data_IF_516541446870
#
_entry.id   IF_516541446870
#
_cell.length_a   1.000
_cell.length_b   1.000
_cell.length_c   1.000
_cell.angle_alpha   90.00
_cell.angle_beta   90.00
_cell.angle_gamma   90.00
#
_symmetry.space_group_name_H-M   'P 1'
#
loop_
_entity.id
_entity.type
_entity.pdbx_description
1 polymer ?
#
# COMPACT_ATOMS: atom_id res chain seq x y z
N UNK A 1 -66.91 7.10 51.92
CA UNK A 1 -66.31 6.01 50.27
C UNK A 1 -65.52 7.09 49.43
N UNK A 2 -64.11 7.07 49.93
CA UNK A 2 -63.06 7.70 48.86
C UNK A 2 -61.70 6.95 48.52
N UNK A 3 -61.43 5.79 49.44
CA UNK A 3 -59.89 5.83 49.73
C UNK A 3 -59.72 4.31 48.39
N UNK A 4 -60.57 3.77 47.55
CA UNK A 4 -60.46 2.66 46.11
C UNK A 4 -59.91 3.72 45.06
N UNK A 5 -60.31 4.57 44.38
CA UNK A 5 -60.11 5.17 43.02
C UNK A 5 -58.82 5.88 43.30
N UNK A 6 -57.84 5.84 44.73
CA UNK A 6 -56.26 6.30 44.32
C UNK A 6 -55.65 5.42 44.18
N UNK A 7 -56.12 4.42 44.88
CA UNK A 7 -54.46 3.30 44.48
C UNK A 7 -54.73 2.56 43.35
N UNK A 8 -55.87 2.74 42.57
CA UNK A 8 -55.46 2.25 41.44
C UNK A 8 -54.92 2.92 40.38
N UNK A 9 -55.08 4.20 40.37
CA UNK A 9 -54.41 5.32 39.65
C UNK A 9 -52.93 5.44 40.21
N UNK A 10 -52.18 5.02 41.50
CA UNK A 10 -51.05 4.81 41.46
C UNK A 10 -50.98 3.78 41.19
N UNK A 11 -51.12 2.47 41.03
CA UNK A 11 -50.91 1.05 40.78
C UNK A 11 -50.17 1.44 38.75
N UNK A 12 -51.36 2.27 37.98
CA UNK A 12 -51.28 1.84 36.59
C UNK A 12 -50.35 2.98 36.49
N UNK A 13 -49.72 3.89 37.31
CA UNK A 13 -48.68 5.04 36.99
C UNK A 13 -47.41 4.60 37.50
N UNK A 14 -47.16 3.58 38.60
CA UNK A 14 -46.06 2.73 39.13
C UNK A 14 -45.90 1.68 37.57
N UNK A 15 -46.87 0.58 37.18
CA UNK A 15 -46.13 -0.39 36.24
C UNK A 15 -46.31 0.47 34.29
N UNK A 16 -46.88 1.74 34.45
CA UNK A 16 -46.32 2.75 33.17
C UNK A 16 -44.77 3.15 33.13
N UNK A 17 -44.26 3.54 34.54
CA UNK A 17 -42.99 3.78 34.97
C UNK A 17 -42.06 2.40 34.89
N UNK A 18 -42.20 1.81 35.03
CA UNK A 18 -41.64 0.30 35.40
C UNK A 18 -41.34 -0.44 33.71
N UNK A 19 -42.44 -0.18 32.98
CA UNK A 19 -42.17 -0.67 31.70
C UNK A 19 -41.89 0.77 30.82
N UNK A 20 -41.93 1.87 30.68
CA UNK A 20 -40.74 3.10 30.16
C UNK A 20 -39.59 2.60 30.50
N UNK A 21 -39.02 1.98 31.76
CA UNK A 21 -37.88 2.03 32.04
C UNK A 21 -37.11 0.78 31.44
N UNK A 22 -37.80 -0.37 31.22
CA UNK A 22 -37.58 -1.61 30.70
C UNK A 22 -37.37 -1.15 29.20
N UNK A 23 -38.16 -0.19 28.63
CA UNK A 23 -37.72 0.00 27.26
C UNK A 23 -36.63 1.07 26.99
N UNK A 24 -36.02 1.77 28.05
CA UNK A 24 -35.38 2.67 27.65
C UNK A 24 -34.21 1.53 28.31
N UNK A 25 -34.20 0.68 28.87
CA UNK A 25 -33.14 -0.47 29.43
C UNK A 25 -32.39 -0.85 28.20
N UNK A 26 -33.07 -1.81 27.60
CA UNK A 26 -33.21 -2.44 26.18
C UNK A 26 -32.97 -1.80 25.21
N UNK A 27 -33.44 -0.55 25.21
CA UNK A 27 -32.72 0.23 23.96
C UNK A 27 -31.63 1.03 23.90
N UNK A 28 -30.99 0.95 24.84
CA UNK A 28 -29.85 1.42 25.50
C UNK A 28 -28.40 0.26 25.18
N UNK A 29 -29.37 -0.79 25.54
CA UNK A 29 -28.36 -2.43 24.92
C UNK A 29 -28.58 -3.06 23.41
N UNK A 30 -29.07 -2.06 22.84
CA UNK A 30 -28.79 -2.16 21.38
C UNK A 30 -27.94 -1.12 20.65
N UNK A 31 -28.06 0.13 21.24
CA UNK A 31 -27.13 1.32 20.59
C UNK A 31 -25.57 1.07 21.19
N UNK A 32 -25.36 0.14 22.15
CA UNK A 32 -23.74 -0.47 22.34
C UNK A 32 -23.51 -1.73 21.48
N UNK A 33 -23.99 -2.35 20.97
CA UNK A 33 -23.81 -3.61 20.28
C UNK A 33 -23.26 -2.88 18.69
N UNK A 34 -23.28 -1.78 18.29
CA UNK A 34 -22.80 -1.48 17.18
C UNK A 34 -21.62 -0.51 16.76
N UNK A 35 -21.03 -0.39 17.66
CA UNK A 35 -19.94 0.33 17.84
C UNK A 35 -18.38 -0.01 17.77
N UNK A 36 -17.87 -0.93 17.55
CA UNK A 36 -17.02 -2.15 17.38
C UNK A 36 -17.10 -2.33 16.14
N UNK A 37 -16.73 -2.04 15.23
CA UNK A 37 -16.11 -2.24 13.94
C UNK A 37 -14.91 -1.11 13.72
N UNK A 38 -14.27 -0.94 14.53
CA UNK A 38 -13.03 -0.57 14.50
C UNK A 38 -11.93 -1.59 13.41
N UNK A 39 -11.46 -1.15 12.62
CA UNK A 39 -10.42 -2.07 11.75
C UNK A 39 -8.99 -1.33 12.59
N UNK A 40 -8.94 -2.51 13.10
CA UNK A 40 -7.68 -2.76 13.64
C UNK A 40 -7.22 -3.36 12.70
N UNK A 41 -5.50 -3.33 12.82
CA UNK A 41 -4.59 -4.19 12.39
C UNK A 41 -4.64 -5.19 13.06
N UNK A 42 -5.08 -6.41 12.80
CA UNK A 42 -5.12 -7.68 13.13
C UNK A 42 -3.95 -8.17 13.88
N UNK A 43 -3.88 -9.18 14.76
CA UNK A 43 -2.75 -9.86 15.54
C UNK A 43 -3.20 -10.55 14.67
N UNK A 44 -1.76 -11.84 14.70
CA UNK A 44 -2.01 -13.44 13.88
C UNK A 44 -3.67 -14.32 14.09
N UNK A 45 -3.62 -14.14 15.08
CA UNK A 45 -4.75 -14.97 16.24
C UNK A 45 -5.77 -14.50 15.24
N UNK A 46 -6.01 -13.08 15.51
CA UNK A 46 -7.55 -12.70 14.44
C UNK A 46 -7.76 -12.55 13.42
N UNK A 47 -6.43 -12.29 12.87
CA UNK A 47 -6.29 -13.04 11.47
C UNK A 47 -6.93 -13.76 10.85
N UNK A 48 -6.47 -15.28 12.17
CA UNK A 48 -6.91 -16.61 11.64
C UNK A 48 -8.33 -16.79 11.92
N UNK A 49 -8.58 -16.42 13.25
CA UNK A 49 -10.23 -15.95 13.30
C UNK A 49 -11.08 -15.52 12.66
N UNK A 50 -10.51 -14.40 11.71
CA UNK A 50 -11.82 -13.65 11.11
C UNK A 50 -11.43 -14.44 9.49
N UNK A 51 -10.61 -15.57 9.20
CA UNK A 51 -10.18 -15.79 8.16
C UNK A 51 -10.11 -15.36 6.85
N UNK A 52 -9.40 -14.43 6.81
CA UNK A 52 -9.08 -12.96 5.90
C UNK A 52 -7.74 -12.15 6.49
N UNK A 53 -7.33 -11.65 5.83
CA UNK A 53 -6.27 -10.57 5.81
C UNK A 53 -6.39 -9.73 4.85
N UNK A 54 -6.28 -8.38 5.57
CA UNK A 54 -6.43 -7.07 4.55
C UNK A 54 -5.11 -6.02 4.15
N UNK A 55 -4.97 -6.05 3.15
CA UNK A 55 -3.62 -5.56 2.37
C UNK A 55 -3.87 -4.69 1.40
N UNK A 56 -3.09 -3.20 2.24
CA UNK A 56 -2.85 -2.13 1.28
C UNK A 56 -2.21 -2.17 -0.11
N UNK A 57 -2.53 -2.04 -1.21
CA UNK A 57 -1.59 -2.41 -2.60
C UNK A 57 -1.82 -1.27 -3.34
N UNK A 58 -1.13 -1.45 -4.28
CA UNK A 58 -1.15 0.00 -5.43
C UNK A 58 -2.19 -0.76 -6.43
N UNK A 59 -2.94 -0.11 -7.41
CA UNK A 59 -3.82 -0.17 -8.86
C UNK A 59 -3.65 0.60 -9.46
N UNK A 60 -2.40 1.32 -9.70
CA UNK A 60 -2.22 2.35 -10.98
C UNK A 60 -0.87 2.03 -11.37
N UNK A 61 -0.01 0.89 -10.83
CA UNK A 61 1.58 0.77 -11.00
C UNK A 61 1.63 -0.52 -11.37
N UNK A 62 1.48 -0.55 -12.61
CA UNK A 62 2.40 -1.29 -13.45
C UNK A 62 4.24 -1.85 -13.26
N UNK A 63 4.46 -2.89 -13.58
CA UNK A 63 4.16 -4.50 -13.27
C UNK A 63 3.95 -4.51 -11.95
N UNK A 64 3.95 -3.38 -10.55
CA UNK A 64 3.79 -4.49 -9.44
C UNK A 64 2.08 -4.38 -9.18
N UNK A 65 1.24 -3.61 -9.08
CA UNK A 65 -0.01 -3.40 -8.85
C UNK A 65 -0.55 -2.51 -9.57
N UNK A 66 -2.02 -3.03 -10.43
CA UNK A 66 -2.46 -2.04 -11.37
C UNK A 66 -3.96 -2.84 -11.81
N UNK A 67 -4.72 -2.23 -12.51
CA UNK A 67 -5.74 -2.97 -12.88
C UNK A 67 -5.66 -3.36 -14.92
N UNK A 68 -6.24 -4.79 -14.65
CA UNK A 68 -6.20 -4.71 -16.08
C UNK A 68 -7.62 -4.23 -16.64
N UNK A 69 -7.94 -4.53 -17.89
CA UNK A 69 -9.14 -3.86 -19.05
C UNK A 69 -10.42 -4.07 -18.47
N UNK A 70 -10.71 -5.42 -17.49
CA UNK A 70 -12.01 -5.73 -16.86
C UNK A 70 -11.84 -4.91 -15.44
N UNK A 71 -11.01 -4.32 -14.47
CA UNK A 71 -10.50 -3.65 -13.84
C UNK A 71 -10.19 -5.00 -12.67
N UNK A 72 -9.98 -5.97 -12.98
CA UNK A 72 -9.44 -6.81 -12.25
C UNK A 72 -7.46 -6.39 -11.48
N UNK A 73 -7.40 -6.48 -10.09
CA UNK A 73 -6.38 -6.03 -9.56
C UNK A 73 -4.82 -7.44 -10.26
N UNK A 74 -3.95 -7.06 -10.63
CA UNK A 74 -2.97 -7.63 -10.98
C UNK A 74 -1.98 -6.88 -10.74
N UNK A 75 -0.45 -7.90 -11.20
CA UNK A 75 0.85 -7.51 -10.72
C UNK A 75 1.82 -8.27 -9.77
N UNK A 76 2.77 -8.24 -9.92
CA UNK A 76 3.24 -8.64 -9.32
C UNK A 76 3.39 -8.83 -7.59
N UNK A 77 2.92 -7.56 -6.95
CA UNK A 77 2.53 -6.90 -5.46
C UNK A 77 1.40 -7.92 -5.27
N UNK A 78 0.04 -8.12 -6.50
CA UNK A 78 -1.02 -8.65 -6.31
C UNK A 78 -0.96 -10.35 -5.93
N UNK A 79 -0.05 -10.98 -6.83
CA UNK A 79 0.61 -12.00 -6.69
C UNK A 79 1.13 -12.24 -5.23
N UNK A 80 1.96 -11.85 -4.97
CA UNK A 80 2.38 -11.95 -3.39
C UNK A 80 1.57 -11.69 -2.48
N UNK A 81 0.66 -10.80 -2.35
CA UNK A 81 -0.15 -10.85 -1.24
C UNK A 81 -1.72 -11.74 -1.43
N UNK A 82 -1.94 -12.12 -2.49
CA UNK A 82 -2.55 -13.83 -2.64
C UNK A 82 -1.90 -14.59 -2.50
N UNK A 83 -0.43 -14.90 -2.40
CA UNK A 83 0.36 -15.99 -1.88
C UNK A 83 0.64 -15.73 -0.39
N UNK A 84 0.89 -14.36 0.05
CA UNK A 84 0.77 -14.29 1.46
C UNK A 84 -0.70 -15.00 2.67
N UNK A 85 -1.59 -14.47 1.80
CA UNK A 85 -3.18 -15.41 2.68
C UNK A 85 -2.93 -16.44 2.14
N UNK A 86 -2.76 -17.51 1.46
CA UNK A 86 -2.48 -18.85 1.48
C UNK A 86 -1.70 -19.28 2.88
N UNK A 87 -0.59 -18.74 2.98
CA UNK A 87 0.66 -18.79 4.02
C UNK A 87 0.12 -18.56 5.40
N UNK A 88 -1.09 -17.67 5.71
CA UNK A 88 -1.52 -17.40 7.06
C UNK A 88 -2.48 -17.50 7.08
N UNK A 89 -3.81 -17.83 6.27
CA UNK A 89 -4.85 -18.09 6.19
C UNK A 89 -5.37 -19.25 5.67
N UNK A 90 -4.37 -20.16 4.87
CA UNK A 90 -4.96 -20.91 3.77
C UNK A 90 -5.18 -21.05 2.66
N UNK A 91 -5.53 -19.71 1.98
CA UNK A 91 -6.90 -19.36 1.08
C UNK A 91 -6.33 -18.26 0.13
N UNK A 92 -5.71 -18.63 -0.98
CA UNK A 92 -5.66 -17.21 -1.53
C UNK A 92 -6.69 -16.37 -1.94
N UNK A 93 -7.86 -16.45 -1.99
CA UNK A 93 -8.71 -15.70 -2.60
C UNK A 93 -9.12 -15.18 -0.61
N UNK A 94 -8.86 -15.65 0.72
CA UNK A 94 -8.98 -15.22 1.88
C UNK A 94 -8.21 -13.34 2.07
N UNK A 95 -8.26 -12.73 1.10
CA UNK A 95 -7.20 -11.45 0.93
C UNK A 95 -8.57 -10.10 0.69
N UNK A 96 -8.05 -9.28 1.44
CA UNK A 96 -9.25 -8.07 1.09
C UNK A 96 -7.92 -6.86 0.57
N UNK A 97 -8.20 -6.46 -0.99
CA UNK A 97 -7.16 -5.85 -1.35
C UNK A 97 -7.87 -4.65 -1.63
N UNK A 98 -6.82 -3.85 -1.01
CA UNK A 98 -7.39 -2.17 -0.88
C UNK A 98 -6.36 -0.85 -1.33
N UNK A 99 -7.16 -0.97 -2.44
CA UNK A 99 -6.29 0.39 -3.17
C UNK A 99 -5.93 1.53 -2.36
N UNK A 100 -4.70 2.21 -2.49
CA UNK A 100 -4.42 3.25 -1.54
C UNK A 100 -3.22 4.10 -2.71
N UNK A 101 -3.48 5.75 -2.43
CA UNK A 101 -2.59 6.41 -3.17
C UNK A 101 -1.07 6.03 -2.15
N UNK A 102 -0.11 6.68 -2.94
CA UNK A 102 1.41 6.88 -2.44
C UNK A 102 1.35 7.20 -1.52
N UNK A 103 0.71 8.40 -0.48
CA UNK A 103 0.86 9.15 0.64
C UNK A 103 0.12 8.74 2.05
N UNK A 104 -0.75 8.18 1.31
CA UNK A 104 -1.84 6.46 2.27
C UNK A 104 -1.31 5.34 2.70
N UNK A 105 -0.57 4.88 1.98
CA UNK A 105 0.56 3.75 2.28
C UNK A 105 0.52 3.44 3.63
N UNK A 106 1.62 4.43 4.85
CA UNK A 106 1.86 4.03 5.64
C UNK A 106 0.72 4.57 6.68
N UNK A 107 -0.15 5.65 6.54
CA UNK A 107 -1.13 5.80 7.18
C UNK A 107 -1.99 5.01 7.56
N UNK A 108 -2.23 4.27 6.29
CA UNK A 108 -3.35 2.98 6.16
C UNK A 108 -2.79 1.83 7.51
N UNK A 109 -1.71 1.80 7.71
CA UNK A 109 -1.03 0.73 8.31
C UNK A 109 -1.21 1.15 9.70
N UNK A 110 -0.78 2.49 10.21
CA UNK A 110 -0.60 2.91 11.08
C UNK A 110 -1.70 3.22 11.70
N UNK A 111 -2.74 4.19 11.06
CA UNK A 111 -4.70 3.61 11.78
C UNK A 111 -4.74 2.73 11.20
N UNK A 112 -4.27 1.65 11.36
CA UNK A 112 -4.84 0.01 11.56
C UNK A 112 -6.05 -0.02 10.68
N UNK A 113 -6.36 0.38 9.48
CA UNK A 113 -7.03 0.50 8.37
C UNK A 113 -6.96 -0.82 7.74
N UNK A 114 -5.68 -1.17 7.96
CA UNK A 114 -5.24 -2.66 7.22
C UNK A 114 -4.27 -3.89 8.23
N UNK A 115 -3.97 -4.70 7.78
CA UNK A 115 -3.28 -5.34 8.06
C UNK A 115 -1.54 -5.54 8.13
N UNK A 116 -1.68 -5.31 6.79
CA UNK A 116 -0.14 -4.79 6.03
C UNK A 116 -0.53 -3.82 4.58
N UNK A 117 0.99 -3.23 4.10
CA UNK A 117 0.60 -2.65 2.73
C UNK A 117 2.02 -3.99 2.07
N UNK A 118 1.69 -3.81 0.98
CA UNK A 118 2.61 -4.51 -0.45
C UNK A 118 2.16 -3.55 -1.41
N UNK A 119 2.76 -2.12 -1.49
CA UNK A 119 2.51 -1.50 -2.05
C UNK A 119 3.84 -0.29 -2.48
N UNK A 120 4.45 -1.13 -3.11
CA UNK A 120 6.05 -0.27 -2.99
C UNK A 120 6.68 0.59 -2.02
N UNK A 121 6.76 0.03 -1.34
CA UNK A 121 7.39 0.87 -0.01
C UNK A 121 8.61 0.57 0.14
N UNK A 122 9.74 1.21 -0.10
CA UNK A 122 10.96 1.27 0.42
C UNK A 122 11.24 1.32 1.58
N UNK A 123 11.84 -0.16 2.46
CA UNK A 123 12.49 0.23 3.51
C UNK A 123 13.56 1.14 3.76
N UNK A 124 13.48 2.03 4.54
CA UNK A 124 14.32 3.35 5.46
C UNK A 124 14.48 3.50 6.67
N UNK A 125 15.42 3.88 7.04
CA UNK A 125 15.78 4.16 8.43
C UNK A 125 14.70 4.84 9.34
N UNK A 126 14.47 5.94 8.93
CA UNK A 126 13.12 6.95 9.59
C UNK A 126 11.93 6.01 9.52
N UNK A 127 11.51 5.10 8.28
CA UNK A 127 10.16 4.60 7.56
C UNK A 127 10.33 3.37 8.99
N UNK A 128 11.08 2.86 9.30
CA UNK A 128 11.36 1.58 10.43
C UNK A 128 11.35 2.58 12.26
N UNK A 129 11.11 3.56 11.76
CA UNK A 129 10.82 4.26 13.48
C UNK A 129 9.29 4.30 13.91
N UNK A 130 8.47 3.87 12.54
CA UNK A 130 7.37 4.20 12.44
C UNK A 130 6.57 3.24 12.51
N UNK A 131 7.29 1.64 11.75
CA UNK A 131 6.64 1.14 11.02
C UNK A 131 7.56 -0.35 11.29
N UNK A 132 6.78 -1.52 10.83
CA UNK A 132 7.81 -2.87 10.54
C UNK A 132 8.01 -3.17 9.62
N UNK A 133 9.36 -3.85 9.18
CA UNK A 133 9.37 -3.80 7.37
C UNK A 133 9.66 -5.49 7.41
N UNK A 134 9.35 -5.97 6.91
CA UNK A 134 9.75 -7.50 5.88
C UNK A 134 11.14 -7.64 5.60
N UNK A 135 11.61 -8.98 5.29
CA UNK A 135 12.98 -9.18 4.44
C UNK A 135 12.39 -8.44 3.18
N UNK A 136 13.17 -7.92 2.04
CA UNK A 136 12.31 -7.36 0.89
C UNK A 136 12.18 -8.00 -0.10
N UNK A 137 11.37 -8.10 -0.62
CA UNK A 137 10.48 -9.15 -1.73
C UNK A 137 11.22 -9.01 -3.22
N UNK A 138 11.85 -7.95 -3.34
CA UNK A 138 12.06 -7.07 -4.22
C UNK A 138 13.03 -5.88 -4.70
N UNK A 139 13.65 -5.86 -4.93
CA UNK A 139 14.88 -4.78 -4.82
C UNK A 139 14.86 -3.43 -6.56
N UNK A 140 14.11 -2.76 -6.84
CA UNK A 140 13.67 -1.59 -7.22
C UNK A 140 15.21 -0.62 -7.36
N UNK A 141 15.37 0.68 -8.18
CA UNK A 141 15.92 1.09 -7.82
C UNK A 141 15.80 2.44 -8.95
N UNK A 142 16.48 3.58 -8.69
CA UNK A 142 15.84 4.88 -9.68
C UNK A 142 16.84 4.10 -10.84
N UNK A 143 16.02 4.23 -11.96
CA UNK A 143 16.68 4.61 -13.52
C UNK A 143 16.38 5.93 -14.35
N UNK A 144 16.48 6.27 -15.14
CA UNK A 144 16.25 6.94 -16.36
C UNK A 144 15.43 6.64 -17.58
N UNK A 145 14.32 7.59 -17.67
CA UNK A 145 13.83 7.02 -18.76
C UNK A 145 13.66 8.52 -20.44
N UNK A 146 13.91 8.12 -21.48
CA UNK A 146 14.31 9.19 -22.22
C UNK A 146 13.33 8.95 -23.83
N UNK A 147 12.64 9.93 -24.65
CA UNK A 147 12.66 9.40 -26.06
C UNK A 147 13.49 9.98 -27.03
N UNK A 148 14.77 10.92 -26.50
CA UNK A 148 16.12 11.65 -27.22
C UNK A 148 16.82 10.62 -27.49
N UNK A 149 16.96 10.36 -29.09
CA UNK A 149 17.96 9.14 -29.13
C UNK A 149 19.36 9.49 -28.67
N UNK A 150 19.48 10.92 -29.19
CA UNK A 150 21.23 11.12 -28.81
C UNK A 150 21.48 11.26 -27.41
N UNK A 151 20.94 10.87 -26.19
CA UNK A 151 20.87 10.65 -24.70
C UNK A 151 21.35 9.12 -24.34
N UNK A 152 22.94 8.98 -24.35
CA UNK A 152 23.08 7.38 -24.69
C UNK A 152 23.47 7.03 -23.56
N UNK A 153 23.93 7.93 -22.40
CA UNK A 153 24.71 8.19 -21.15
C UNK A 153 24.26 8.82 -20.16
N UNK A 154 24.60 8.76 -18.92
CA UNK A 154 24.18 9.88 -18.30
C UNK A 154 24.96 11.16 -17.78
N UNK A 155 26.20 11.12 -18.59
CA UNK A 155 26.83 12.39 -18.71
C UNK A 155 26.18 13.37 -19.65
N UNK A 156 25.41 12.69 -20.45
CA UNK A 156 24.76 13.64 -21.77
C UNK A 156 23.54 13.95 -20.79
N UNK A 157 23.47 14.32 -19.78
CA UNK A 157 22.32 14.81 -19.10
C UNK A 157 22.70 15.73 -17.99
N UNK A 158 23.82 16.07 -18.18
CA UNK A 158 24.60 17.10 -16.93
C UNK A 158 23.97 18.40 -16.83
N UNK A 159 24.07 18.75 -17.75
CA UNK A 159 23.21 20.20 -18.01
C UNK A 159 21.93 19.84 -18.40
N UNK A 160 20.90 18.78 -18.92
CA UNK A 160 19.67 18.90 -19.12
C UNK A 160 18.44 18.96 -18.16
N UNK A 161 17.34 19.36 -18.66
CA UNK A 161 15.78 19.05 -17.65
C UNK A 161 15.90 17.26 -17.25
N UNK A 162 15.66 17.46 -16.41
CA UNK A 162 14.98 16.10 -15.76
C UNK A 162 13.61 16.12 -15.01
N UNK A 163 13.08 15.34 -15.48
CA UNK A 163 11.66 15.49 -14.57
C UNK A 163 11.80 14.53 -13.31
N UNK A 164 11.26 14.53 -12.10
CA UNK A 164 11.25 13.75 -10.59
C UNK A 164 9.75 14.08 -9.82
N UNK A 165 9.12 13.10 -9.50
CA UNK A 165 8.16 12.98 -8.96
C UNK A 165 8.69 13.89 -7.35
N UNK A 166 7.91 14.72 -7.05
CA UNK A 166 8.08 15.77 -5.85
C UNK A 166 7.70 14.95 -4.43
N UNK A 167 8.64 15.08 -3.70
CA UNK A 167 8.88 14.21 -2.32
C UNK A 167 9.16 12.56 -2.86
N UNK A 168 9.95 12.50 -4.13
CA UNK A 168 10.09 11.08 -3.53
C UNK A 168 12.31 10.85 -3.57
N UNK A 169 12.60 9.84 -3.17
CA UNK A 169 14.02 9.38 -3.08
C UNK A 169 14.75 9.42 -3.96
N UNK A 170 14.12 9.48 -5.34
CA UNK A 170 14.85 9.38 -6.45
C UNK A 170 15.20 10.79 -6.32
N UNK A 171 14.99 11.77 -6.08
CA UNK A 171 15.36 13.75 -6.13
C UNK A 171 17.04 13.40 -5.61
N UNK A 172 17.49 12.52 -4.17
CA UNK A 172 18.73 12.50 -4.31
C UNK A 172 19.39 11.84 -5.25
N UNK A 173 19.24 10.72 -5.30
CA UNK A 173 19.67 9.90 -6.27
C UNK A 173 20.47 10.59 -7.50
N UNK A 174 19.27 11.15 -8.24
CA UNK A 174 19.57 12.05 -9.18
C UNK A 174 20.58 13.26 -9.04
N UNK A 175 20.58 14.32 -8.03
CA UNK A 175 21.46 15.09 -7.42
C UNK A 175 22.81 14.40 -7.04
N UNK A 176 22.99 13.17 -6.94
CA UNK A 176 24.17 12.62 -6.38
C UNK A 176 24.87 12.74 -7.80
N UNK A 177 24.49 11.77 -8.64
CA UNK A 177 24.57 11.61 -10.14
C UNK A 177 25.12 12.62 -10.88
N UNK A 178 23.77 13.66 -10.81
CA UNK A 178 23.98 15.05 -11.94
C UNK A 178 24.09 15.73 -11.35
N UNK A 179 25.08 16.70 -10.48
CA UNK A 179 24.84 17.51 -9.24
C UNK A 179 24.03 19.24 -10.41
N UNK A 180 24.27 18.90 -11.68
CA UNK A 180 24.21 20.55 -12.58
C UNK A 180 22.95 20.12 -13.41
N UNK A 181 22.27 18.93 -13.27
CA UNK A 181 21.32 18.82 -14.36
C UNK A 181 20.00 19.37 -13.24
N UNK A 182 18.90 19.97 -14.34
CA UNK A 182 18.04 21.06 -13.76
C UNK A 182 16.58 20.20 -13.43
N UNK A 183 16.45 20.15 -12.09
CA UNK A 183 15.50 19.24 -11.81
C UNK A 183 13.72 19.61 -11.92
N UNK A 184 12.80 19.42 -12.32
CA UNK A 184 11.78 19.85 -12.54
C UNK A 184 10.70 18.66 -11.61
N UNK A 185 10.28 19.50 -11.03
CA UNK A 185 9.35 18.77 -10.08
C UNK A 185 7.48 18.34 -10.49
N UNK A 186 7.72 17.58 -10.63
CA UNK A 186 6.37 17.13 -11.01
C UNK A 186 5.21 16.31 -9.86
N UNK A 187 4.11 16.46 -10.05
CA UNK A 187 2.86 15.89 -9.08
C UNK A 187 2.55 14.44 -9.28
N UNK A 188 2.78 14.37 -10.31
CA UNK A 188 2.30 13.23 -11.43
C UNK A 188 2.84 12.11 -12.27
N UNK A 189 3.18 10.91 -12.72
CA UNK A 189 3.63 10.59 -13.82
C UNK A 189 2.84 10.84 -15.19
N UNK A 190 1.91 10.99 -15.11
CA UNK A 190 1.27 11.60 -16.48
C UNK A 190 1.79 13.13 -16.59
N UNK A 191 2.04 14.17 -15.61
CA UNK A 191 2.31 15.39 -15.73
C UNK A 191 4.07 14.78 -16.71
N UNK A 192 4.80 14.30 -16.11
CA UNK A 192 5.91 13.42 -16.21
C UNK A 192 6.04 13.21 -17.52
N UNK A 193 4.73 12.65 -18.07
CA UNK A 193 4.75 12.16 -19.38
C UNK A 193 4.36 13.78 -20.07
N UNK A 194 3.41 14.31 -19.61
CA UNK A 194 3.55 15.40 -20.83
C UNK A 194 4.46 16.65 -21.28
N UNK A 195 5.15 16.23 -19.45
CA UNK A 195 6.76 17.41 -20.02
C UNK A 195 7.53 16.79 -20.75
N UNK A 196 7.71 15.71 -21.16
CA UNK A 196 8.74 14.44 -22.22
C UNK A 196 8.09 14.78 -23.64
N UNK A 197 6.72 14.71 -23.45
CA UNK A 197 6.17 14.93 -24.65
C UNK A 197 6.42 15.99 -25.43
N UNK A 198 5.76 17.40 -24.53
CA UNK A 198 6.14 18.69 -25.59
C UNK A 198 8.01 18.89 -24.90
N UNK A 199 8.93 18.04 -24.79
CA UNK A 199 9.83 18.45 -24.73
C UNK A 199 10.49 19.44 -23.40
N UNK A 200 9.20 19.87 -22.77
CA UNK A 200 9.68 20.38 -21.43
C UNK A 200 10.80 20.18 -20.77
N UNK A 201 10.96 18.32 -20.65
CA UNK A 201 11.99 17.88 -19.53
C UNK A 201 12.69 16.82 -20.97
N UNK A 202 14.08 16.43 -20.76
CA UNK A 202 14.83 15.61 -21.63
C UNK A 202 14.71 14.31 -21.13
N UNK A 203 14.70 14.03 -19.77
CA UNK A 203 14.11 12.92 -18.91
C UNK A 203 13.67 12.73 -17.99
N UNK A 204 12.60 11.62 -17.66
CA UNK A 204 12.01 11.42 -16.54
C UNK A 204 13.17 10.36 -15.33
N UNK A 205 13.10 10.83 -14.22
CA UNK A 205 13.77 9.89 -13.03
C UNK A 205 13.03 9.37 -12.40
N UNK A 206 12.49 7.78 -12.38
CA UNK A 206 11.77 7.10 -11.72
C UNK A 206 12.64 5.93 -11.68
N UNK A 207 11.60 4.81 -10.40
CA UNK A 207 11.67 3.53 -10.29
C UNK A 207 12.18 2.57 -11.23
N UNK A 208 12.60 1.86 -11.66
CA UNK A 208 12.98 0.42 -12.65
C UNK A 208 11.65 0.18 -12.89
N UNK A 209 10.99 -0.39 -11.91
CA UNK A 209 9.86 -1.11 -11.97
C UNK A 209 8.43 -0.65 -12.78
N UNK A 210 9.12 1.14 -12.74
CA UNK A 210 8.06 1.83 -13.08
C UNK A 210 8.32 1.88 -14.41
N UNK A 211 9.53 2.21 -14.49
CA UNK A 211 9.71 2.98 -16.18
C UNK A 211 9.82 1.25 -16.84
N UNK A 212 9.96 0.52 -16.15
CA UNK A 212 10.09 -0.98 -17.22
C UNK A 212 8.25 -0.79 -17.55
N UNK A 213 7.33 -0.73 -16.90
CA UNK A 213 6.11 -0.79 -17.50
C UNK A 213 5.72 0.77 -17.96
N UNK A 214 6.18 1.40 -18.10
CA UNK A 214 6.46 2.70 -18.93
C UNK A 214 6.93 2.50 -20.43
N UNK A 215 7.82 1.67 -20.30
CA UNK A 215 8.33 1.36 -22.09
C UNK A 215 7.65 0.19 -22.43
N UNK A 216 7.48 -0.43 -22.41
CA UNK A 216 6.45 -1.08 -22.58
C UNK A 216 5.01 -0.60 -22.78
N UNK A 217 4.49 0.09 -22.08
CA UNK A 217 3.31 1.06 -22.75
C UNK A 217 3.68 1.90 -24.07
N UNK A 218 4.95 2.76 -23.90
CA UNK A 218 5.16 3.50 -24.50
C UNK A 218 6.92 3.26 -25.27
N UNK A 219 6.92 2.39 -26.28
CA UNK A 219 7.74 1.97 -27.33
C UNK A 219 8.78 2.86 -27.79
N UNK A 220 8.27 4.54 -28.05
CA UNK A 220 9.34 5.55 -28.81
C UNK A 220 10.03 5.78 -27.55
N UNK A 221 10.02 5.32 -25.91
CA UNK A 221 10.82 5.71 -24.73
C UNK A 221 11.91 4.56 -24.68
N UNK A 222 12.90 4.61 -24.28
CA UNK A 222 13.87 3.98 -23.25
C UNK A 222 14.42 3.74 -22.24
N UNK A 223 14.94 3.21 -20.99
CA UNK A 223 15.81 3.13 -20.38
C UNK A 223 16.82 3.73 -20.34
N UNK A 224 17.72 4.71 -19.81
CA UNK A 224 19.08 4.73 -19.68
C UNK A 224 20.09 3.73 -18.55
N UNK A 225 21.06 2.80 -19.43
CA UNK A 225 21.26 1.52 -19.09
C UNK A 225 21.99 1.65 -17.37
N UNK A 226 22.31 3.15 -16.82
CA UNK A 226 22.79 3.25 -15.44
C UNK A 226 21.54 3.35 -14.37
N UNK A 227 21.70 2.26 -13.81
CA UNK A 227 21.13 2.65 -12.08
C UNK A 227 21.50 3.40 -11.52
N UNK A 228 21.16 4.44 -10.85
CA UNK A 228 21.14 5.28 -9.88
C UNK A 228 20.76 5.39 -8.58
N UNK A 229 20.58 3.85 -8.01
CA UNK A 229 20.27 3.21 -6.67
C UNK A 229 19.73 1.79 -6.70
N UNK A 230 20.03 1.36 -5.43
CA UNK A 230 19.05 -0.14 -5.37
C UNK A 230 17.95 0.17 -3.77
N UNK A 231 16.90 -0.11 -4.30
CA UNK A 231 16.35 -0.08 -3.31
C UNK A 231 15.31 -1.45 -3.02
N UNK A 232 15.27 -1.07 -1.67
CA UNK A 232 14.71 -2.70 -0.98
C UNK A 232 13.12 -2.77 -0.92
N UNK A 233 12.07 -3.02 -1.30
CA UNK A 233 10.67 -2.85 -1.15
C UNK A 233 10.17 -4.02 -0.36
N UNK A 234 9.77 -3.91 0.80
CA UNK A 234 9.50 -4.61 1.38
C UNK A 234 7.70 -4.43 1.99
N UNK A 235 7.26 -5.52 2.31
CA UNK A 235 5.83 -5.62 3.22
C UNK A 235 6.04 -4.44 4.69
N UNK A 236 5.23 -3.86 4.34
CA UNK A 236 5.22 -2.86 5.93
C UNK A 236 3.60 -3.43 6.76
N UNK A 237 4.05 -3.43 7.91
CA UNK A 237 3.69 -3.93 9.30
C UNK A 237 3.20 -3.10 10.31
N UNK A 238 2.34 -3.03 10.99
CA UNK A 238 2.63 -2.47 12.32
C UNK A 238 3.04 -2.52 13.29
N UNK A 239 3.79 -1.47 13.78
CA UNK A 239 4.92 -1.76 15.28
C UNK A 239 4.62 -2.24 16.41
N UNK A 240 5.17 -3.36 16.82
CA UNK A 240 5.16 -4.05 18.52
C UNK A 240 4.93 -5.77 18.58
N UNK A 241 5.55 -5.38 19.59
CA UNK A 241 5.39 -7.42 20.23
C UNK A 241 4.13 -7.56 20.27
N UNK A 242 3.27 -7.44 20.00
CA UNK A 242 1.52 -8.40 19.68
C UNK A 242 1.79 -8.81 17.98
N UNK A 243 2.43 -7.89 16.86
CA UNK A 243 2.91 -7.99 15.67
C UNK A 243 3.63 -9.09 15.16
N UNK A 244 4.73 -9.58 16.10
CA UNK A 244 5.57 -10.27 16.01
C UNK A 244 5.79 -11.70 15.61
N UNK A 245 4.44 -12.22 15.98
CA UNK A 245 4.23 -13.59 15.00
C UNK A 245 3.58 -13.51 13.51
N UNK A 246 2.79 -12.42 12.94
CA UNK A 246 2.73 -11.69 11.94
C UNK A 246 3.97 -11.29 11.47
N UNK A 247 5.09 -10.88 11.55
CA UNK A 247 5.99 -10.44 10.91
C UNK A 247 6.86 -12.02 10.81
N UNK A 248 7.17 -12.51 11.57
CA UNK A 248 7.81 -13.64 11.61
C UNK A 248 7.45 -14.36 10.56
N UNK A 249 6.33 -14.45 9.98
CA UNK A 249 5.62 -15.07 9.15
C UNK A 249 5.68 -15.15 7.79
N UNK A 250 5.67 -14.21 7.79
CA UNK A 250 5.44 -13.08 6.38
C UNK A 250 7.05 -12.96 6.22
N UNK A 251 8.29 -13.20 7.04
CA UNK A 251 9.78 -13.29 6.88
C UNK A 251 9.62 -14.63 6.18
N UNK A 252 9.38 -15.74 6.89
CA UNK A 252 9.23 -17.11 6.68
C UNK A 252 8.69 -17.51 5.13
N UNK A 253 7.59 -16.91 4.64
CA UNK A 253 6.82 -16.87 3.29
C UNK A 253 7.61 -16.30 2.19
N UNK A 254 8.23 -15.04 2.31
CA UNK A 254 9.02 -14.06 1.41
C UNK A 254 10.16 -15.09 1.15
N UNK A 255 11.27 -15.93 2.62
CA UNK A 255 12.33 -16.58 2.53
C UNK A 255 12.19 -17.49 1.59
N UNK A 256 10.94 -18.49 1.68
CA UNK A 256 10.38 -19.35 0.24
C UNK A 256 10.03 -19.28 -0.98
N UNK A 257 9.80 -17.97 -0.69
CA UNK A 257 9.40 -17.71 -2.22
C UNK A 257 10.82 -17.02 -3.18
N UNK A 258 11.55 -17.16 -2.49
CA UNK A 258 13.00 -16.10 -2.83
C UNK A 258 13.31 -17.58 -3.22
N UNK A 259 13.99 -18.54 -2.17
CA UNK A 259 14.52 -19.75 -2.02
C UNK A 259 13.70 -20.77 -3.22
N UNK A 260 12.43 -20.94 -3.44
CA UNK A 260 12.08 -21.65 -4.50
C UNK A 260 12.04 -20.60 -5.47
N UNK A 261 12.89 -19.65 -5.84
CA UNK A 261 12.71 -19.10 -7.19
C UNK A 261 11.09 -18.41 -7.80
N UNK A 262 10.47 -18.24 -6.66
CA UNK A 262 9.00 -18.08 -7.11
C UNK A 262 8.92 -16.38 -7.14
N UNK A 263 9.78 -16.00 -6.13
CA UNK A 263 9.58 -14.39 -6.67
C UNK A 263 10.03 -13.76 -7.67
N UNK A 264 11.23 -15.06 -8.22
CA UNK A 264 11.68 -14.34 -10.04
C UNK A 264 11.52 -14.57 -10.71
N UNK A 265 10.32 -16.08 -10.67
CA UNK A 265 9.07 -16.35 -11.81
C UNK A 265 8.54 -15.48 -12.19
N UNK A 266 7.64 -14.97 -10.85
CA UNK A 266 6.57 -13.66 -11.23
C UNK A 266 7.39 -12.08 -11.43
N UNK A 267 7.91 -11.73 -11.17
CA UNK A 267 8.99 -10.54 -11.26
C UNK A 267 9.17 -10.81 -13.04
N UNK A 268 9.64 -12.02 -13.57
CA UNK A 268 9.93 -12.58 -15.03
C UNK A 268 8.61 -11.99 -15.86
N UNK A 269 7.59 -12.81 -15.06
CA UNK A 269 6.02 -12.91 -16.02
C UNK A 269 5.78 -11.45 -15.68
N UNK A 270 5.42 -10.69 -14.86
CA UNK A 270 5.28 -9.04 -15.07
C UNK A 270 6.13 -8.24 -16.18
N UNK A 271 7.27 -8.15 -15.72
CA UNK A 271 8.03 -8.05 -16.64
C UNK A 271 9.70 -7.25 -15.96
#
# INVERSE_FOLDING_TARGET
MDNGCNRWKAACRLHLLISAAIFLLLSFSYVIADTQLSASAAEMPEIQRRGYVNIAVKDNLRPLGFRDASGNLQGLEIDLAKALAVDLVGKADAVKLQPVANRDRLSAVLDHKVDMAIARVTATSSRSRLVSFSVPYYFDGAVLVTKDTSLQRLSDLAKRKIAVLKNSSTIANVRYYLPNAELVGVDSYQEAFALLENNAANAFAADASVLSGWVQQYPQYRLLPTKLSTEPLSVVMPKGLQYDELRRRINEAIARYINSGWLQQRATHWG
#
